data_IF_833499090245
#
_entry.id   IF_833499090245
#
_cell.length_a   1.000
_cell.length_b   1.000
_cell.length_c   1.000
_cell.angle_alpha   90.00
_cell.angle_beta   90.00
_cell.angle_gamma   90.00
#
_symmetry.space_group_name_H-M   'P 1'
#
loop_
_entity.id
_entity.type
_entity.pdbx_description
1 polymer ?
#
# COMPACT_ATOMS: atom_id res chain seq x y z
N UNK A 1 8.21 -6.73 3.16
CA UNK A 1 7.20 -7.10 3.71
C UNK A 1 6.80 -6.45 5.00
N UNK A 2 5.30 -5.87 5.09
CA UNK A 2 4.64 -6.00 6.08
C UNK A 2 3.20 -5.91 5.91
N UNK A 3 2.55 -7.16 7.00
CA UNK A 3 1.00 -7.54 7.15
C UNK A 3 0.01 -6.92 8.54
N UNK A 4 -1.06 -6.23 7.50
CA UNK A 4 -2.13 -6.19 8.77
C UNK A 4 -3.26 -6.60 8.13
N UNK A 5 -4.38 -6.42 9.38
CA UNK A 5 -5.40 -6.30 9.16
C UNK A 5 -6.16 -5.07 8.61
N UNK A 6 -7.04 -5.25 7.02
CA UNK A 6 -7.01 -4.10 7.18
C UNK A 6 -7.87 -2.39 7.24
N UNK A 7 -7.62 -2.29 8.71
CA UNK A 7 -8.20 -1.80 9.35
C UNK A 7 -7.02 -0.56 10.37
N UNK A 8 -5.92 -0.84 10.72
CA UNK A 8 -5.17 0.27 10.71
C UNK A 8 -4.12 0.58 9.75
N UNK A 9 -3.70 2.11 9.51
CA UNK A 9 -3.12 3.00 9.16
C UNK A 9 -2.03 3.06 9.61
N UNK A 10 -0.83 2.86 8.44
CA UNK A 10 0.66 3.10 9.53
C UNK A 10 1.49 4.17 8.50
N UNK A 11 2.23 4.25 8.94
CA UNK A 11 3.76 4.96 8.18
C UNK A 11 5.16 4.52 8.85
N UNK A 12 6.12 5.04 7.73
CA UNK A 12 7.19 4.58 7.95
C UNK A 12 8.29 5.18 7.57
N UNK A 13 9.34 5.41 8.01
CA UNK A 13 10.70 5.94 7.05
C UNK A 13 11.42 4.60 6.75
N UNK A 14 11.31 4.43 5.38
CA UNK A 14 11.96 3.00 4.92
C UNK A 14 12.55 3.83 3.17
N UNK A 15 14.17 3.12 3.37
CA UNK A 15 15.20 2.91 2.15
C UNK A 15 15.31 4.04 2.08
N UNK A 16 15.23 5.57 2.64
CA UNK A 16 15.00 7.06 2.31
C UNK A 16 13.58 7.39 1.86
N UNK A 17 13.17 6.85 1.82
CA UNK A 17 11.38 7.49 1.05
C UNK A 17 10.34 7.37 2.33
N UNK A 18 9.74 7.88 2.64
CA UNK A 18 8.36 7.67 3.08
C UNK A 18 7.27 6.81 2.71
N UNK A 19 6.75 5.83 3.60
CA UNK A 19 6.04 4.59 3.36
C UNK A 19 4.98 5.04 3.64
N UNK A 20 3.31 4.67 3.21
CA UNK A 20 2.20 4.55 3.94
C UNK A 20 1.20 3.44 4.00
N UNK A 21 0.61 3.03 4.81
CA UNK A 21 0.15 1.99 3.86
C UNK A 21 -0.99 1.28 5.03
N UNK A 22 -2.48 0.42 4.33
CA UNK A 22 -3.00 0.01 5.98
C UNK A 22 -4.54 0.13 5.05
N UNK A 23 -5.80 0.29 5.81
CA UNK A 23 -6.88 0.21 5.41
C UNK A 23 -7.48 1.62 4.86
N UNK A 24 -8.18 1.68 4.23
CA UNK A 24 -9.34 2.71 3.76
C UNK A 24 -10.56 2.57 3.17
N UNK A 25 -11.13 3.34 4.25
CA UNK A 25 -12.87 2.94 4.43
C UNK A 25 -13.81 4.09 4.37
N UNK A 26 -13.72 4.26 3.00
CA UNK A 26 -15.03 5.03 2.23
C UNK A 26 -16.65 4.39 2.09
N UNK A 27 -17.60 4.95 2.84
CA UNK A 27 -19.06 4.39 2.24
C UNK A 27 -18.89 4.06 0.92
N UNK A 28 -18.59 2.93 0.27
CA UNK A 28 -18.72 2.00 -0.99
C UNK A 28 -17.56 1.97 -1.82
N UNK A 29 -16.39 2.27 -0.89
CA UNK A 29 -15.04 2.09 -1.28
C UNK A 29 -14.19 1.12 -0.60
N UNK A 30 -14.45 0.13 0.07
CA UNK A 30 -13.46 -0.22 1.24
C UNK A 30 -12.14 -0.95 0.37
N UNK A 31 -11.33 -1.34 1.24
CA UNK A 31 -9.93 -1.58 0.72
C UNK A 31 -8.76 -1.15 1.84
N UNK A 32 -7.36 -1.38 0.60
CA UNK A 32 -6.41 -1.31 1.06
C UNK A 32 -5.04 -0.60 0.84
N UNK A 33 -4.66 0.32 1.34
CA UNK A 33 -3.92 0.90 0.18
C UNK A 33 -2.03 1.08 0.23
N UNK A 34 -1.25 1.01 -0.20
CA UNK A 34 -0.23 0.87 -0.27
C UNK A 34 0.70 2.29 -1.08
N UNK A 35 1.19 3.46 0.08
CA UNK A 35 1.93 4.40 -1.03
C UNK A 35 3.41 4.82 -0.23
N UNK A 36 4.00 4.73 -1.66
CA UNK A 36 5.56 5.02 -1.45
C UNK A 36 6.09 6.27 -2.02
N UNK A 37 6.49 7.25 -1.23
CA UNK A 37 7.28 8.45 -2.05
C UNK A 37 8.84 8.13 -1.68
N UNK A 38 9.51 8.39 -2.99
CA UNK A 38 11.10 8.57 -2.76
C UNK A 38 11.64 9.66 -3.57
N UNK A 39 12.65 10.80 -3.28
CA UNK A 39 12.86 11.18 -4.12
C UNK A 39 13.86 11.35 -5.06
N UNK A 40 14.78 10.79 -4.74
CA UNK A 40 15.80 10.13 -5.72
C UNK A 40 15.68 8.85 -6.72
N UNK A 41 14.80 8.41 -6.50
CA UNK A 41 14.53 7.33 -7.51
C UNK A 41 13.58 6.90 -7.90
N UNK A 42 13.40 6.23 -9.14
CA UNK A 42 12.42 5.34 -9.39
C UNK A 42 11.87 4.63 -8.21
N UNK A 43 10.60 4.55 -7.91
CA UNK A 43 10.47 3.62 -6.75
C UNK A 43 8.76 3.40 -7.06
N UNK A 44 8.28 1.93 -6.27
CA UNK A 44 7.09 1.75 -6.13
C UNK A 44 6.37 1.05 -4.82
N UNK A 45 5.39 0.55 -4.93
CA UNK A 45 4.37 0.25 -3.88
C UNK A 45 3.38 -0.84 -4.30
N UNK A 46 2.90 -2.13 -3.54
CA UNK A 46 2.12 -2.62 -3.75
C UNK A 46 0.78 -3.17 -2.22
N UNK A 47 0.34 -3.74 -3.09
CA UNK A 47 -1.14 -4.08 -2.04
C UNK A 47 -1.27 -5.61 -2.23
N UNK A 48 -1.21 -6.70 -1.69
CA UNK A 48 -2.08 -7.52 -2.10
C UNK A 48 -2.90 -8.75 -0.85
N UNK A 49 -3.91 -8.76 -1.61
CA UNK A 49 -4.93 -9.65 -0.48
C UNK A 49 -4.63 -11.07 -0.45
N UNK A 50 -4.61 -10.96 0.79
CA UNK A 50 -4.34 -12.95 1.30
C UNK A 50 -4.74 -13.87 0.75
N UNK A 51 -6.59 -13.16 0.67
CA UNK A 51 -8.04 -14.48 0.42
C UNK A 51 -7.50 -15.23 -0.89
N UNK A 52 -6.88 -14.25 -1.91
CA UNK A 52 -7.07 -14.60 -3.45
C UNK A 52 -6.01 -14.29 -4.05
N UNK A 53 -4.53 -13.56 -3.25
CA UNK A 53 -3.47 -13.30 -3.95
C UNK A 53 -3.71 -12.28 -4.97
N UNK A 54 -4.65 -11.59 -5.39
CA UNK A 54 -4.88 -10.41 -6.12
C UNK A 54 -4.09 -9.29 -5.64
N UNK A 55 -3.51 -8.64 -6.62
CA UNK A 55 -2.39 -7.69 -6.08
C UNK A 55 -2.64 -6.43 -6.85
N UNK A 56 -2.27 -5.37 -6.46
CA UNK A 56 -2.00 -4.25 -7.31
C UNK A 56 -0.43 -3.72 -6.91
N UNK A 57 0.12 -2.67 -7.89
CA UNK A 57 1.38 -2.14 -7.90
C UNK A 57 1.46 -0.92 -8.83
N UNK A 58 1.83 0.03 -7.62
CA UNK A 58 1.73 1.30 -8.27
C UNK A 58 3.39 1.58 -8.50
N UNK A 59 3.21 2.20 -9.69
CA UNK A 59 4.95 3.01 -10.21
C UNK A 59 5.27 4.45 -10.07
N UNK A 60 6.16 5.11 -9.58
CA UNK A 60 6.43 6.50 -9.46
C UNK A 60 7.98 6.44 -9.80
N UNK A 61 8.13 7.56 -10.47
CA UNK A 61 9.57 8.65 -10.67
C UNK A 61 9.96 8.94 -9.77
N UNK A 62 11.33 9.34 -9.36
CA UNK A 62 11.47 10.49 -8.46
C UNK A 62 10.61 12.05 -8.26
N UNK A 63 10.72 12.08 -7.17
CA UNK A 63 9.90 13.46 -6.84
C UNK A 63 8.46 12.84 -6.63
N UNK A 64 7.99 11.91 -6.83
CA UNK A 64 6.51 11.24 -7.20
C UNK A 64 6.21 10.54 -6.25
N UNK A 65 4.81 10.00 -5.95
CA UNK A 65 4.20 8.98 -4.71
C UNK A 65 3.55 8.18 -5.81
N UNK A 66 4.07 6.94 -5.64
CA UNK A 66 3.54 5.32 -5.92
C UNK A 66 2.46 5.17 -4.87
N UNK A 67 1.23 4.75 -5.57
CA UNK A 67 0.31 4.62 -4.87
C UNK A 67 -0.52 2.79 -5.72
N UNK A 68 -0.90 2.42 -4.23
CA UNK A 68 -1.77 1.09 -5.17
C UNK A 68 -2.97 0.97 -4.29
N UNK A 69 -3.86 -0.03 -4.55
CA UNK A 69 -5.12 0.42 -3.78
C UNK A 69 -6.11 -1.17 -4.44
N UNK A 70 -6.65 -1.65 -3.15
CA UNK A 70 -7.28 -2.82 -3.93
C UNK A 70 -8.60 -3.16 -2.72
N UNK A 71 -9.50 -3.30 -3.09
CA UNK A 71 -10.76 -3.41 -2.97
C UNK A 71 -10.44 -4.85 -1.99
N UNK A 72 -11.03 -4.87 -0.78
CA UNK A 72 -10.92 -5.90 0.16
C UNK A 72 -12.24 -5.98 1.14
N UNK A 73 -12.61 -7.02 1.73
CA UNK A 73 -13.98 -7.71 2.50
C UNK A 73 -13.34 -7.27 4.00
N UNK A 74 -14.30 -6.39 5.16
CA UNK A 74 -13.71 -6.63 6.45
C UNK A 74 -12.84 -7.50 6.70
N UNK A 75 -12.36 -7.18 8.01
CA UNK A 75 -11.07 -7.99 8.57
C UNK A 75 -10.15 -9.23 7.56
N UNK A 76 -10.23 -8.60 6.27
CA UNK A 76 -9.55 -8.90 5.49
C UNK A 76 -7.75 -9.13 5.70
N UNK A 77 -7.05 -9.93 5.62
CA UNK A 77 -5.46 -10.02 5.77
C UNK A 77 -4.50 -9.29 4.52
N UNK A 78 -4.13 -8.47 4.60
CA UNK A 78 -3.59 -7.79 3.19
C UNK A 78 -1.95 -7.81 3.84
N UNK A 79 -0.92 -7.97 2.55
CA UNK A 79 0.19 -7.73 2.61
C UNK A 79 0.64 -6.32 1.61
N UNK A 80 1.38 -5.75 2.27
CA UNK A 80 2.21 -4.82 1.55
C UNK A 80 3.75 -4.66 1.54
N UNK A 81 4.14 -3.54 0.28
CA UNK A 81 5.59 -4.16 -0.28
C UNK A 81 5.80 -2.82 -1.06
N UNK A 82 7.00 -2.26 -1.05
CA UNK A 82 7.52 -0.98 -1.47
C UNK A 82 9.05 -1.25 -1.79
N UNK A 83 9.76 -0.73 -3.05
CA UNK A 83 10.90 -1.28 -3.32
C UNK A 83 11.27 0.68 -4.56
#
# INVERSE_FOLDING_TARGET
MSCSLACPVFADWVSGGNWSYGGYHDSGNWGAFSSYFHDYRWHWSSVARASDGKSNVGYASAHYTSKSFINTSFDEFVYFNLG
#
